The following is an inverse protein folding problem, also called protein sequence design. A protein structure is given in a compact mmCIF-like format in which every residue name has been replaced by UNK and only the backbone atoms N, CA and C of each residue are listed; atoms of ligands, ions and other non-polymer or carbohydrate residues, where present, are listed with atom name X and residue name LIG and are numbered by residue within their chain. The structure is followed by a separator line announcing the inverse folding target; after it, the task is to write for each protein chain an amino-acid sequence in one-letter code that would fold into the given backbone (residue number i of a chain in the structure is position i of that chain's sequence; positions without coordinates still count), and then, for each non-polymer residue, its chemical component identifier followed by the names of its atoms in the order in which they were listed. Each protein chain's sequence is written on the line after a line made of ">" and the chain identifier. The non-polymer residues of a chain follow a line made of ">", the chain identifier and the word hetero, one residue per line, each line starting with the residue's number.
data_IF_907687726316
#
_entry.id   IF_907687726316
#
_cell.length_a   1.000
_cell.length_b   1.000
_cell.length_c   1.000
_cell.angle_alpha   90.00
_cell.angle_beta   90.00
_cell.angle_gamma   90.00
#
_symmetry.space_group_name_H-M   'P 1'
#
loop_
_entity.id
_entity.type
_entity.pdbx_description
1 polymer ?
#
# COMPACT_ATOMS: atom_id res chain seq x y z
N UNK A 1 -10.36 39.37 27.36
CA UNK A 1 -9.98 39.04 25.19
C UNK A 1 -9.24 37.31 25.51
N UNK A 2 -10.25 36.65 25.19
CA UNK A 2 -9.28 35.43 25.04
C UNK A 2 -9.17 35.29 23.78
N UNK A 3 -7.24 34.99 23.62
CA UNK A 3 -7.09 34.92 22.42
C UNK A 3 -7.26 33.66 21.82
N UNK A 4 -7.98 33.59 20.40
CA UNK A 4 -8.30 32.17 19.89
C UNK A 4 -6.84 31.28 19.92
N UNK A 5 -7.07 30.33 20.68
CA UNK A 5 -6.03 29.35 20.23
C UNK A 5 -6.19 29.00 18.88
N UNK A 6 -5.44 29.54 17.80
CA UNK A 6 -5.42 29.04 16.40
C UNK A 6 -5.79 28.03 16.22
N UNK A 7 -6.47 27.43 16.39
CA UNK A 7 -6.76 26.01 16.01
C UNK A 7 -5.98 25.43 14.59
N UNK A 8 -5.13 24.11 14.72
CA UNK A 8 -4.08 23.93 13.80
C UNK A 8 -4.65 23.10 12.97
N UNK A 9 -4.46 23.60 11.58
CA UNK A 9 -5.13 22.99 10.43
C UNK A 9 -5.37 21.53 10.26
N UNK A 10 -6.41 21.32 10.31
CA UNK A 10 -6.68 19.65 10.15
C UNK A 10 -7.49 19.14 8.72
N UNK A 11 -6.47 18.06 8.26
CA UNK A 11 -6.92 17.52 7.11
C UNK A 11 -8.41 16.79 6.59
N UNK A 12 -9.37 16.92 6.29
CA UNK A 12 -10.75 16.67 5.38
C UNK A 12 -10.41 16.35 4.03
N UNK A 13 -10.74 15.31 3.45
CA UNK A 13 -10.49 14.49 2.36
C UNK A 13 -12.27 15.51 1.88
N UNK A 14 -12.03 15.88 0.65
CA UNK A 14 -13.47 16.38 0.32
C UNK A 14 -14.10 15.18 -0.45
N UNK A 15 -13.71 14.20 -0.83
CA UNK A 15 -14.23 13.02 -1.56
C UNK A 15 -14.51 13.70 -3.25
N UNK A 16 -13.64 14.35 -3.28
CA UNK A 16 -13.97 15.28 -5.14
C UNK A 16 -13.50 14.51 -6.09
N UNK A 17 -12.63 13.08 -5.80
CA UNK A 17 -12.05 11.64 -6.65
C UNK A 17 -10.46 12.61 -7.55
N UNK A 18 -10.29 13.83 -7.11
CA UNK A 18 -9.22 14.25 -8.33
C UNK A 18 -7.77 13.56 -8.03
N UNK A 19 -7.50 13.20 -6.90
CA UNK A 19 -6.66 12.38 -6.32
C UNK A 19 -6.33 11.25 -6.63
N UNK A 20 -7.37 10.56 -6.62
CA UNK A 20 -7.92 9.02 -7.21
C UNK A 20 -7.97 9.07 -8.57
N UNK A 21 -8.53 9.41 -9.56
CA UNK A 21 -8.47 9.90 -10.72
C UNK A 21 -7.05 9.86 -11.96
N UNK A 22 -5.76 10.65 -11.06
CA UNK A 22 -4.71 10.65 -11.36
C UNK A 22 -3.16 9.77 -11.06
N UNK A 23 -3.97 8.60 -10.26
CA UNK A 23 -2.96 7.97 -9.39
C UNK A 23 -2.38 6.82 -10.48
N UNK A 24 -1.80 6.83 -11.72
CA UNK A 24 -1.75 6.19 -12.38
C UNK A 24 0.02 6.68 -12.91
N UNK A 25 0.61 5.41 -12.60
CA UNK A 25 2.48 6.06 -12.39
C UNK A 25 2.65 7.18 -11.97
N UNK A 26 2.11 7.39 -11.01
CA UNK A 26 2.27 8.40 -9.71
C UNK A 26 3.61 7.33 -9.04
N UNK A 27 4.61 7.88 -9.49
CA UNK A 27 6.21 6.92 -8.79
C UNK A 27 7.01 7.80 -8.65
N UNK A 28 7.52 8.37 -8.04
CA UNK A 28 8.84 9.07 -8.00
C UNK A 28 9.85 8.82 -8.90
N UNK A 29 10.31 9.26 -9.64
CA UNK A 29 11.76 9.16 -10.87
C UNK A 29 12.83 8.36 -10.31
N UNK A 30 13.22 8.32 -8.91
CA UNK A 30 14.26 7.38 -8.56
C UNK A 30 13.86 5.84 -8.41
N UNK A 31 12.29 5.90 -7.98
CA UNK A 31 11.24 4.50 -8.15
C UNK A 31 11.56 3.44 -9.29
N UNK A 32 11.08 5.00 -10.33
CA UNK A 32 10.71 4.26 -11.49
C UNK A 32 12.23 3.50 -12.34
N UNK A 33 13.16 3.99 -11.49
CA UNK A 33 14.68 3.42 -12.42
C UNK A 33 15.06 2.63 -11.88
N UNK A 34 14.60 2.48 -10.37
CA UNK A 34 14.56 0.91 -9.60
C UNK A 34 13.72 -0.07 -10.34
N UNK A 35 12.49 0.04 -10.50
CA UNK A 35 11.82 -0.49 -11.09
C UNK A 35 11.64 -1.26 -12.45
N UNK A 36 11.93 -0.32 -13.36
CA UNK A 36 12.80 -0.85 -14.57
C UNK A 36 14.10 -1.96 -14.56
N UNK A 37 14.98 -1.27 -13.75
CA UNK A 37 15.94 -2.26 -13.75
C UNK A 37 16.07 -3.51 -12.68
N UNK A 38 14.90 -3.53 -11.90
CA UNK A 38 15.41 -4.73 -11.34
C UNK A 38 13.76 -5.86 -10.63
N UNK A 39 13.00 -4.91 -11.27
CA UNK A 39 11.40 -5.66 -10.59
C UNK A 39 10.91 -6.35 -11.31
N UNK A 40 11.72 -6.85 -12.76
CA UNK A 40 11.50 -7.48 -14.27
C UNK A 40 12.37 -9.17 -14.30
N UNK A 41 12.57 -9.31 -12.96
CA UNK A 41 12.34 -10.79 -13.16
C UNK A 41 14.01 -10.97 -12.41
N UNK A 42 14.41 -9.64 -12.12
CA UNK A 42 15.87 -9.67 -11.02
C UNK A 42 15.93 -10.70 -9.85
N UNK A 43 14.90 -9.72 -9.03
CA UNK A 43 14.32 -10.02 -7.76
C UNK A 43 13.04 -11.13 -7.55
N UNK A 44 13.53 -11.97 -6.01
CA UNK A 44 12.20 -12.66 -5.62
C UNK A 44 10.69 -12.25 -6.29
N UNK A 45 10.72 -11.26 -6.00
CA UNK A 45 9.20 -9.95 -6.32
C UNK A 45 9.35 -9.48 -7.20
N UNK A 46 8.54 -10.22 -8.70
CA UNK A 46 8.23 -9.50 -9.93
C UNK A 46 7.26 -8.50 -10.18
N UNK A 47 7.30 -7.22 -11.02
CA UNK A 47 6.12 -6.92 -11.08
C UNK A 47 5.69 -6.84 -12.48
N UNK A 48 4.63 -7.56 -12.26
CA UNK A 48 3.57 -7.77 -13.43
C UNK A 48 3.48 -6.68 -14.65
N UNK A 49 3.09 -5.66 -14.18
CA UNK A 49 2.39 -4.19 -14.83
C UNK A 49 3.80 -3.35 -14.91
N UNK A 50 3.57 -2.47 -15.86
CA UNK A 50 4.43 -1.36 -16.44
C UNK A 50 4.20 -0.47 -15.08
N UNK A 51 5.03 0.87 -14.90
CA UNK A 51 4.76 1.53 -13.93
C UNK A 51 3.92 2.77 -14.43
N UNK A 52 3.69 2.90 -15.62
CA UNK A 52 2.62 3.94 -16.21
C UNK A 52 1.09 3.27 -15.96
N UNK A 53 1.25 1.78 -15.73
CA UNK A 53 -0.16 1.30 -15.66
C UNK A 53 -1.02 1.14 -14.23
N UNK A 54 0.11 1.00 -13.56
CA UNK A 54 -0.29 0.51 -11.57
C UNK A 54 -0.95 1.88 -11.10
N UNK A 55 -2.25 1.43 -10.68
CA UNK A 55 -2.74 2.14 -9.56
C UNK A 55 -2.49 1.99 -8.16
N UNK A 56 -3.13 2.29 -7.11
CA UNK A 56 -2.76 1.75 -5.51
C UNK A 56 -2.66 0.10 -5.57
N UNK A 57 -1.60 -0.64 -5.01
CA UNK A 57 -1.63 -1.86 -4.90
C UNK A 57 -2.47 -1.58 -3.47
N UNK A 58 -2.88 -3.47 -3.87
CA UNK A 58 -4.25 -3.89 -3.01
C UNK A 58 -3.43 -4.93 -2.16
N UNK A 59 -3.76 -4.96 -0.65
CA UNK A 59 -2.94 -6.43 -0.43
C UNK A 59 -3.96 -7.46 -0.71
N UNK A 60 -3.98 -8.94 -0.76
CA UNK A 60 -4.54 -9.94 -0.72
C UNK A 60 -6.42 -10.01 -0.27
N UNK A 61 -6.02 -9.45 1.19
CA UNK A 61 -7.27 -9.46 1.86
C UNK A 61 -7.85 -7.83 1.52
N UNK A 62 -7.21 -7.17 1.01
CA UNK A 62 -8.46 -5.63 0.59
C UNK A 62 -8.47 -6.31 -1.01
N UNK A 63 -7.93 -6.91 -1.50
CA UNK A 63 -8.40 -6.96 -3.27
C UNK A 63 -9.91 -8.03 -3.31
N UNK A 64 -9.98 -9.09 -1.89
CA UNK A 64 -10.53 -9.83 -1.55
C UNK A 64 -11.87 -9.03 -1.12
N UNK A 65 -11.86 -8.22 -0.76
CA UNK A 65 -13.25 -6.99 0.30
C UNK A 65 -13.56 -6.08 -1.06
N UNK A 66 -12.44 -5.50 -1.67
CA UNK A 66 -12.40 -4.89 -2.55
C UNK A 66 -13.32 -5.55 -3.95
N UNK A 67 -13.63 -6.27 -4.21
CA UNK A 67 -14.11 -7.43 -5.25
C UNK A 67 -15.47 -7.43 -4.66
N UNK A 68 -15.98 -7.93 -3.15
CA UNK A 68 -17.04 -7.67 -2.60
C UNK A 68 -17.74 -6.53 -3.03
N UNK A 69 -17.52 -5.62 -2.56
CA UNK A 69 -17.46 -3.92 -2.20
C UNK A 69 -17.97 -3.68 -4.06
N UNK A 70 -17.55 -3.98 -4.87
CA UNK A 70 -17.80 -4.19 -5.84
C UNK A 70 -19.50 -4.72 -6.59
N UNK A 71 -19.57 -6.00 -6.38
CA UNK A 71 -20.20 -6.44 -6.18
C UNK A 71 -21.48 -6.27 -5.82
N UNK A 72 -21.47 -5.40 -4.75
CA UNK A 72 -22.75 -5.11 -3.44
C UNK A 72 -23.39 -3.60 -4.34
N UNK A 73 -22.16 -2.47 -5.01
CA UNK A 73 -22.27 -1.66 -5.57
C UNK A 73 -22.81 -1.64 -7.08
N UNK A 74 -23.00 -2.84 -7.38
CA UNK A 74 -23.09 -3.47 -9.30
C UNK A 74 -21.96 -3.04 -10.06
N UNK A 75 -20.41 -2.47 -9.61
CA UNK A 75 -19.74 -2.37 -10.24
C UNK A 75 -18.82 -3.69 -10.13
N UNK A 76 -18.18 -3.60 -11.59
CA UNK A 76 -17.22 -4.83 -11.75
C UNK A 76 -15.54 -4.38 -11.39
N UNK A 77 -15.23 -4.41 -10.10
CA UNK A 77 -14.30 -4.27 -9.56
C UNK A 77 -12.59 -4.66 -10.37
N UNK A 78 -12.59 -5.08 -11.40
CA UNK A 78 -11.59 -5.53 -12.23
C UNK A 78 -10.27 -5.39 -11.55
N UNK A 79 -10.17 -6.10 -10.29
CA UNK A 79 -8.92 -6.52 -9.66
C UNK A 79 -7.88 -7.71 -10.65
N UNK A 80 -6.60 -6.65 -10.92
CA UNK A 80 -5.80 -8.24 -11.30
C UNK A 80 -4.27 -8.13 -10.45
N UNK A 81 -3.26 -9.18 -10.65
CA UNK A 81 -1.74 -9.17 -9.84
C UNK A 81 -1.17 -7.95 -10.36
N UNK A 82 -0.53 -7.60 -9.26
CA UNK A 82 -0.07 -6.51 -9.55
C UNK A 82 1.57 -7.67 -9.34
N UNK A 83 2.16 -7.51 -8.14
CA UNK A 83 3.71 -8.49 -7.65
C UNK A 83 3.07 -9.35 -7.62
N UNK A 84 4.18 -10.33 -8.11
CA UNK A 84 3.84 -11.90 -8.08
C UNK A 84 5.29 -12.68 -7.64
N UNK A 85 5.63 -13.73 -6.76
CA UNK A 85 6.37 -14.81 -6.66
C UNK A 85 6.60 -16.02 -7.54
N UNK A 86 6.95 -16.45 -8.30
CA UNK A 86 6.65 -17.83 -8.94
C UNK A 86 7.77 -18.52 -8.25
N UNK A 87 7.27 -19.63 -7.33
CA UNK A 87 8.00 -20.57 -6.38
C UNK A 87 8.53 -21.51 -7.56
N UNK A 88 9.70 -21.87 -7.62
CA UNK A 88 9.96 -22.94 -9.09
C UNK A 88 10.10 -24.23 -7.89
N UNK A 89 10.19 -24.26 -6.85
CA UNK A 89 9.84 -25.97 -6.01
C UNK A 89 8.59 -26.58 -6.66
N UNK A 90 7.85 -25.72 -6.50
CA UNK A 90 6.08 -26.21 -6.63
C UNK A 90 4.93 -25.51 -7.99
N UNK A 91 6.20 -25.11 -8.87
CA UNK A 91 5.57 -24.09 -10.05
C UNK A 91 4.03 -23.30 -9.82
N UNK A 92 4.21 -22.93 -8.76
CA UNK A 92 3.12 -21.83 -8.03
C UNK A 92 3.38 -20.47 -8.38
N UNK A 93 2.09 -19.57 -8.89
CA UNK A 93 2.43 -18.03 -8.50
C UNK A 93 1.66 -17.56 -7.05
N UNK A 94 2.59 -17.20 -6.53
CA UNK A 94 2.60 -16.40 -5.43
C UNK A 94 1.85 -15.31 -5.23
N UNK A 95 0.60 -14.50 -5.36
CA UNK A 95 0.32 -13.20 -5.65
C UNK A 95 0.38 -12.58 -4.33
N UNK A 96 1.55 -11.63 -4.83
CA UNK A 96 1.82 -10.57 -3.14
C UNK A 96 0.80 -9.61 -3.19
N UNK A 97 0.34 -8.55 -3.83
CA UNK A 97 -0.06 -7.78 -4.48
C UNK A 97 -0.74 -7.64 -5.51
N UNK A 98 -2.41 -7.06 -5.71
CA UNK A 98 -2.94 -6.71 -6.93
C UNK A 98 -3.13 -5.09 -6.84
N UNK A 99 -4.16 -4.63 -8.14
CA UNK A 99 -4.33 -3.75 -8.81
C UNK A 99 -5.54 -3.62 -9.52
N UNK A 100 -5.70 -2.06 -9.43
CA UNK A 100 -7.73 -2.22 -9.97
C UNK A 100 -7.30 -1.92 -11.64
N UNK A 101 -7.55 -2.68 -12.61
CA UNK A 101 -7.11 -2.12 -13.69
C UNK A 101 -8.38 -1.49 -14.57
N UNK A 102 -9.05 -0.51 -14.70
CA UNK A 102 -10.19 0.21 -15.02
C UNK A 102 -9.37 1.12 -16.17
N UNK A 103 -9.98 0.89 -17.37
CA UNK A 103 -10.41 1.44 -18.49
C UNK A 103 -9.71 3.44 -18.84
N UNK A 104 -11.13 3.74 -18.20
CA UNK A 104 -11.40 5.12 -18.31
C UNK A 104 -10.54 5.87 -16.83
N UNK A 105 -10.84 5.46 -15.74
CA UNK A 105 -10.48 6.10 -14.30
C UNK A 105 -9.54 5.29 -14.16
N UNK A 106 -8.47 5.84 -13.07
CA UNK A 106 -7.44 4.96 -12.34
C UNK A 106 -8.38 3.65 -11.59
N UNK A 107 -9.85 3.88 -10.80
CA UNK A 107 -10.27 3.13 -10.42
C UNK A 107 -11.65 2.98 -10.52
N UNK A 108 -12.00 1.56 -11.16
CA UNK A 108 -13.81 1.23 -11.40
C UNK A 108 -15.12 1.95 -10.26
N UNK A 109 -14.47 1.84 -9.07
CA UNK A 109 -15.73 2.59 -7.98
C UNK A 109 -15.52 4.22 -8.29
N UNK A 110 -14.75 4.86 -8.62
CA UNK A 110 -14.47 6.25 -9.14
C UNK A 110 -15.56 6.29 -10.52
N UNK A 111 -17.25 6.92 -10.24
CA UNK A 111 -17.64 7.38 -11.53
C UNK A 111 -18.02 8.47 -11.28
N UNK A 112 -17.92 9.38 -12.74
CA UNK A 112 -18.22 10.60 -12.17
C UNK A 112 -17.24 11.31 -11.49
N UNK A 113 -15.82 10.89 -11.44
CA UNK A 113 -15.13 11.70 -9.90
C UNK A 113 -15.53 11.69 -8.89
N UNK A 114 -16.65 10.82 -8.71
CA UNK A 114 -16.88 10.49 -7.26
C UNK A 114 -16.53 8.57 -7.00
N UNK A 115 -16.22 8.52 -5.43
CA UNK A 115 -16.12 7.32 -5.38
C UNK A 115 -17.49 6.69 -5.22
N UNK A 116 -18.13 5.73 -5.45
CA UNK A 116 -19.28 5.06 -5.27
C UNK A 116 -19.62 4.29 -3.94
N UNK A 117 -18.36 4.08 -3.18
CA UNK A 117 -18.54 3.18 -1.75
C UNK A 117 -17.84 3.89 -0.58
N UNK A 118 -17.16 5.82 -0.86
CA UNK A 118 -16.48 6.11 -0.03
C UNK A 118 -16.55 6.50 1.34
N UNK A 119 -18.19 7.09 1.78
CA UNK A 119 -18.48 6.65 3.21
C UNK A 119 -19.06 5.33 3.65
N UNK A 120 -19.18 4.69 2.58
CA UNK A 120 -19.67 3.37 3.25
C UNK A 120 -18.32 2.12 3.45
N UNK A 121 -17.40 2.31 2.65
CA UNK A 121 -16.06 0.95 2.42
C UNK A 121 -14.98 1.69 1.94
N UNK A 122 -13.87 1.67 2.53
CA UNK A 122 -12.05 2.17 1.77
C UNK A 122 -11.68 1.04 1.98
N UNK A 123 -11.23 0.82 0.83
CA UNK A 123 -10.02 -0.27 0.92
C UNK A 123 -8.67 0.20 2.06
N UNK A 124 -7.88 -0.41 2.86
CA UNK A 124 -6.87 0.15 3.71
C UNK A 124 -6.09 0.91 2.89
N UNK A 125 -5.33 0.73 1.83
CA UNK A 125 -5.01 1.69 0.86
C UNK A 125 -5.23 2.97 0.35
N UNK A 126 -6.74 3.20 0.59
CA UNK A 126 -7.36 4.27 0.08
C UNK A 126 -6.88 5.22 1.57
N UNK A 127 -7.40 4.67 3.23
CA UNK A 127 -7.61 5.06 3.87
C UNK A 127 -6.06 5.92 4.49
N UNK A 128 -5.67 5.80 3.79
CA UNK A 128 -3.71 6.54 4.30
C UNK A 128 -3.73 7.86 3.35
N UNK A 129 -4.92 8.17 2.23
CA UNK A 129 -4.43 9.73 1.72
C UNK A 129 -4.67 10.62 2.45
N UNK A 130 -4.02 11.35 2.49
CA UNK A 130 -2.84 12.41 1.27
C UNK A 130 -2.21 11.48 1.24
N UNK A 131 -1.36 10.79 1.87
CA UNK A 131 -0.03 10.11 2.63
C UNK A 131 0.30 9.12 0.94
N UNK A 132 1.51 9.33 1.06
CA UNK A 132 2.09 7.99 0.03
C UNK A 132 3.13 6.92 0.09
N UNK A 133 3.67 8.02 1.40
CA UNK A 133 5.09 7.25 2.16
C UNK A 133 4.43 7.62 3.85
N UNK A 134 4.92 7.31 4.58
CA UNK A 134 5.25 8.13 6.28
C UNK A 134 6.53 7.80 6.39
N UNK A 135 7.05 9.18 7.66
CA UNK A 135 8.17 9.36 8.17
C UNK A 135 9.10 8.20 7.87
N UNK A 136 8.16 7.41 8.08
CA UNK A 136 9.73 5.85 8.91
C UNK A 136 9.97 5.31 7.97
N UNK A 137 9.19 5.32 6.50
CA UNK A 137 10.15 4.90 5.21
C UNK A 137 11.25 5.32 4.64
N UNK A 138 11.62 6.21 5.91
CA UNK A 138 13.13 6.72 4.87
C UNK A 138 13.88 7.50 6.56
N UNK A 139 14.75 5.95 6.42
CA UNK A 139 15.54 6.19 7.86
C UNK A 139 16.81 7.63 7.97
N UNK A 140 16.87 8.01 6.66
CA UNK A 140 17.92 8.82 6.12
C UNK A 140 17.88 10.51 6.47
N UNK A 141 16.92 10.99 6.85
CA UNK A 141 16.33 12.35 6.93
C UNK A 141 17.62 13.11 7.42
N UNK A 142 18.57 13.25 6.96
CA UNK A 142 18.97 14.63 7.10
C UNK A 142 19.18 15.71 5.84
N UNK A 143 17.75 15.88 5.32
CA UNK A 143 17.24 16.88 3.98
C UNK A 143 16.72 16.82 2.86
N UNK A 144 15.95 15.39 3.34
CA UNK A 144 14.23 15.37 2.34
C UNK A 144 13.23 16.35 2.88
N UNK A 145 12.76 16.72 2.16
CA UNK A 145 11.13 17.48 2.40
C UNK A 145 10.03 16.75 2.71
N UNK A 146 9.57 17.23 3.69
CA UNK A 146 8.48 16.57 4.24
C UNK A 146 7.34 16.62 2.88
N UNK A 147 7.40 17.03 2.47
CA UNK A 147 6.43 17.65 1.31
C UNK A 147 6.33 16.32 0.40
N UNK A 148 7.11 15.65 0.42
CA UNK A 148 7.53 14.35 -0.31
C UNK A 148 6.50 13.09 0.03
N UNK A 149 6.24 13.35 1.39
CA UNK A 149 4.98 12.34 1.90
C UNK A 149 3.80 12.08 1.52
N UNK A 150 3.74 13.17 1.10
CA UNK A 150 2.26 13.65 0.66
C UNK A 150 2.23 13.40 -1.24
N UNK A 151 1.39 13.21 -1.64
CA UNK A 151 0.19 13.23 -2.60
C UNK A 151 -0.23 14.71 -2.84
N UNK A 152 -0.34 15.00 -4.51
CA UNK A 152 -1.39 15.91 -4.47
C UNK A 152 -2.89 15.95 -4.50
N UNK A 153 -2.44 16.79 -3.15
CA UNK A 153 -4.27 17.39 -2.60
C UNK A 153 -3.97 18.73 -2.25
N UNK A 154 -5.04 19.51 -2.77
CA UNK A 154 -5.35 20.99 -2.31
C UNK A 154 -5.42 21.08 -1.07
N UNK A 155 -6.19 20.27 0.08
CA UNK A 155 -6.55 20.20 1.43
C UNK A 155 -5.01 20.37 2.05
N UNK A 156 -3.93 20.12 1.48
CA UNK A 156 -2.68 19.97 1.81
C UNK A 156 -2.00 21.62 1.69
N UNK A 157 -2.41 22.67 1.19
CA UNK A 157 -2.22 23.94 1.03
C UNK A 157 -2.45 24.68 2.33
N UNK A 158 -3.07 24.46 3.23
CA UNK A 158 -3.01 24.65 4.98
C UNK A 158 -2.11 24.11 5.52
N UNK A 159 -2.00 23.00 5.37
CA UNK A 159 -0.65 21.51 6.71
C UNK A 159 -0.04 21.94 6.11
N UNK A 160 1.01 21.94 5.06
CA UNK A 160 2.09 21.56 4.45
C UNK A 160 3.13 23.48 5.21
N UNK A 161 2.61 24.18 4.88
CA UNK A 161 3.54 25.24 5.60
C UNK A 161 3.88 24.78 7.32
N UNK A 162 3.02 24.38 7.94
CA UNK A 162 2.80 24.34 8.98
C UNK A 162 3.97 23.22 9.61
N UNK A 163 4.00 22.50 8.86
CA UNK A 163 4.65 21.16 9.08
C UNK A 163 6.02 21.67 9.76
N UNK A 164 6.21 21.02 10.51
CA UNK A 164 7.26 20.68 11.26
C UNK A 164 8.83 20.54 10.94
N UNK A 165 9.72 20.86 11.17
CA UNK A 165 11.28 20.98 10.11
C UNK A 165 11.89 19.07 10.84
N UNK A 166 11.74 19.26 12.67
CA UNK A 166 12.47 18.36 12.92
C UNK A 166 11.68 16.91 13.16
N UNK A 167 12.43 15.84 13.84
CA UNK A 167 11.32 14.63 13.82
C UNK A 167 10.68 14.44 15.21
N UNK A 168 11.06 15.48 15.58
CA UNK A 168 10.38 15.36 17.39
C UNK A 168 9.15 15.78 17.40
N UNK A 169 8.71 17.04 16.55
CA UNK A 169 7.53 17.46 16.65
C UNK A 169 6.72 17.12 15.18
N UNK A 170 7.31 16.66 14.11
CA UNK A 170 6.36 15.87 13.21
C UNK A 170 5.67 14.92 13.48
N UNK A 171 5.99 13.58 14.69
CA UNK A 171 5.06 12.78 14.53
C UNK A 171 3.64 13.10 15.13
N UNK A 172 4.12 14.41 16.23
CA UNK A 172 2.85 14.62 16.90
C UNK A 172 2.18 15.75 16.22
N UNK A 173 2.65 16.70 15.52
CA UNK A 173 1.83 17.28 14.52
C UNK A 173 0.72 16.42 13.63
N UNK A 174 1.35 15.51 12.86
CA UNK A 174 0.80 14.35 12.04
C UNK A 174 -0.40 13.56 12.61
N UNK A 175 -0.05 13.22 13.76
CA UNK A 175 -1.48 12.74 14.66
C UNK A 175 -2.53 14.03 14.50
N UNK A 176 -2.23 14.69 14.87
CA UNK A 176 -2.78 16.14 15.43
C UNK A 176 -3.83 16.60 13.98
N UNK A 177 -2.86 16.70 13.24
CA UNK A 177 -3.71 17.00 11.71
C UNK A 177 -4.62 16.30 10.99
N UNK A 178 -4.50 14.93 11.09
CA UNK A 178 -5.08 14.00 10.44
C UNK A 178 -5.75 12.79 11.43
N UNK A 179 -6.98 13.57 12.25
CA UNK A 179 -8.17 12.90 13.17
C UNK A 179 -8.38 11.50 12.63
N UNK A 180 -8.52 11.41 11.45
CA UNK A 180 -9.07 10.01 11.04
C UNK A 180 -8.52 9.08 10.88
N UNK A 181 -7.02 9.21 10.91
CA UNK A 181 -6.40 8.16 11.51
C UNK A 181 -5.25 7.81 9.98
N UNK A 182 -5.58 8.85 9.28
CA UNK A 182 -4.90 8.86 7.91
C UNK A 182 -3.40 8.76 7.88
N UNK A 183 -2.90 9.39 8.89
CA UNK A 183 -1.04 8.96 9.40
C UNK A 183 -1.23 7.75 10.13
N UNK A 184 -1.80 6.97 10.47
CA UNK A 184 -1.70 5.51 11.42
C UNK A 184 -1.90 4.53 10.34
N UNK A 185 -2.68 4.75 9.28
CA UNK A 185 -2.50 3.81 7.85
C UNK A 185 -1.77 3.97 7.35
N UNK A 186 -0.99 5.53 7.12
CA UNK A 186 0.63 5.10 6.28
C UNK A 186 1.65 4.63 6.94
N UNK A 187 1.71 4.71 8.15
CA UNK A 187 2.88 3.99 9.08
C UNK A 187 2.60 2.90 9.28
N UNK A 188 1.28 2.49 9.14
CA UNK A 188 0.98 0.41 9.25
C UNK A 188 1.08 -0.15 7.95
N UNK A 189 0.70 0.90 6.84
CA UNK A 189 1.37 0.18 5.64
C UNK A 189 2.87 -0.02 5.05
N UNK A 190 3.68 1.10 5.69
CA UNK A 190 5.28 0.35 5.98
C UNK A 190 5.43 -0.38 6.38
N UNK A 191 4.66 -0.69 7.60
CA UNK A 191 5.27 -1.59 8.53
C UNK A 191 4.62 -3.00 7.63
N UNK A 192 3.83 -2.67 7.07
CA UNK A 192 3.66 -4.45 6.24
C UNK A 192 4.31 -4.46 4.93
N UNK A 193 4.31 -3.62 4.74
CA UNK A 193 5.30 -3.73 3.48
C UNK A 193 6.71 -4.56 3.94
N UNK A 194 7.20 -3.78 5.08
CA UNK A 194 8.76 -4.56 6.20
C UNK A 194 8.11 -5.83 6.33
N UNK A 195 7.62 -6.19 6.89
CA UNK A 195 6.70 -7.14 7.07
C UNK A 195 6.57 -8.43 5.96
N UNK A 196 6.34 -8.09 5.10
CA UNK A 196 6.19 -8.60 4.28
C UNK A 196 7.42 -8.77 3.21
N UNK A 197 8.34 -8.10 3.20
CA UNK A 197 10.00 -8.38 3.01
C UNK A 197 10.72 -9.36 3.63
N UNK A 198 10.40 -9.23 4.97
CA UNK A 198 11.16 -9.70 6.16
C UNK A 198 10.70 -11.65 5.68
N UNK A 199 9.17 -11.64 5.85
CA UNK A 199 8.64 -13.14 5.96
C UNK A 199 8.64 -13.72 4.55
N UNK A 200 8.71 -12.99 3.51
CA UNK A 200 9.56 -14.00 2.02
C UNK A 200 11.16 -14.11 2.05
N UNK A 201 12.23 -13.60 2.76
CA UNK A 201 13.41 -13.52 3.57
C UNK A 201 13.46 -14.82 4.22
N UNK A 202 12.69 -14.84 5.35
CA UNK A 202 12.62 -16.07 6.49
C UNK A 202 12.14 -17.45 5.42
N UNK A 203 11.43 -17.13 4.40
CA UNK A 203 10.43 -18.39 4.16
C UNK A 203 11.61 -19.24 2.68
N UNK A 204 12.44 -18.00 2.32
CA UNK A 204 13.30 -18.36 1.54
C UNK A 204 14.69 -19.16 2.12
N UNK A 205 15.44 -18.57 3.68
CA UNK A 205 16.08 -19.29 4.59
C UNK A 205 15.22 -20.46 5.04
N UNK A 206 14.30 -20.69 5.04
CA UNK A 206 13.53 -22.03 5.89
C UNK A 206 13.14 -23.02 4.77
N UNK A 207 13.47 -22.51 3.78
CA UNK A 207 13.40 -23.90 1.98
C UNK A 207 12.20 -23.45 1.98
N UNK A 208 10.84 -22.82 2.57
CA UNK A 208 9.63 -23.03 2.43
C UNK A 208 9.09 -22.56 0.94
N UNK A 209 9.92 -21.65 0.28
CA UNK A 209 10.28 -20.72 -0.65
C UNK A 209 10.88 -20.90 -1.76
N UNK A 210 10.96 -21.41 -2.99
CA UNK A 210 12.54 -21.06 -3.73
C UNK A 210 11.83 -20.18 -5.08
N UNK A 211 12.31 -18.55 -4.99
CA UNK A 211 11.38 -18.19 -5.78
C UNK A 211 12.39 -18.01 -7.04
N UNK A 212 11.94 -17.93 -8.25
CA UNK A 212 12.28 -17.70 -9.86
C UNK A 212 13.37 -16.69 -9.56
N UNK A 213 14.88 -16.66 -9.76
CA UNK A 213 15.40 -15.47 -10.17
C UNK A 213 16.22 -15.11 -11.61
N UNK A 214 16.06 -14.41 -11.44
CA UNK A 214 17.40 -13.78 -13.15
C UNK A 214 16.58 -14.90 -14.23
N UNK A 215 15.38 -14.83 -14.33
CA UNK A 215 14.67 -15.76 -15.43
C UNK A 215 14.08 -14.28 -16.35
N UNK A 216 14.37 -14.81 -17.81
CA UNK A 216 14.23 -13.79 -18.69
C UNK A 216 12.36 -12.99 -18.40
N UNK A 217 12.42 -12.06 -18.33
CA UNK A 217 10.54 -11.60 -17.76
C UNK A 217 9.34 -12.41 -18.66
N UNK A 218 9.37 -11.81 -20.02
CA UNK A 218 8.44 -12.79 -20.85
C UNK A 218 9.03 -14.82 -20.86
N UNK A 219 9.57 -14.29 -20.19
CA UNK A 219 9.23 -16.50 -19.80
C UNK A 219 8.38 -16.71 -18.48
N UNK A 220 8.99 -15.81 -17.43
CA UNK A 220 8.61 -16.18 -15.86
C UNK A 220 7.01 -15.62 -16.03
N UNK A 221 6.43 -14.38 -16.84
CA UNK A 221 5.16 -14.15 -17.44
C UNK A 221 4.41 -15.22 -17.80
N UNK A 222 5.02 -15.69 -18.58
CA UNK A 222 4.55 -17.16 -19.31
C UNK A 222 4.20 -18.58 -18.47
N UNK A 223 5.18 -18.36 -17.43
CA UNK A 223 4.94 -19.83 -16.22
C UNK A 223 4.21 -19.33 -15.75
N UNK A 224 3.88 -18.50 -14.67
CA UNK A 224 3.13 -17.02 -13.75
C UNK A 224 1.44 -17.74 -14.41
N UNK A 225 1.05 -17.42 -15.68
CA UNK A 225 0.46 -17.04 -16.52
C UNK A 225 -0.42 -18.28 -16.67
N UNK A 226 0.26 -19.79 -16.55
CA UNK A 226 -0.05 -21.35 -16.57
C UNK A 226 0.27 -22.25 -15.42
N UNK A 227 0.90 -21.48 -13.99
CA UNK A 227 0.55 -21.54 -12.95
C UNK A 227 -0.36 -21.58 -11.94
N UNK A 228 -0.68 -23.01 -11.31
CA UNK A 228 -1.55 -22.22 -9.92
C UNK A 228 -1.21 -21.35 -9.33
N UNK A 229 -2.06 -20.21 -9.25
CA UNK A 229 -2.54 -18.97 -8.04
C UNK A 229 -2.39 -19.22 -6.90
N UNK A 230 -1.78 -18.82 -6.03
CA UNK A 230 -2.76 -18.41 -4.78
C UNK A 230 -2.18 -17.52 -3.84
N UNK A 231 -3.03 -17.08 -3.61
CA UNK A 231 -2.36 -15.55 -2.62
C UNK A 231 -1.57 -15.44 -1.62
N UNK A 232 -0.75 -14.64 -1.13
CA UNK A 232 0.19 -14.62 -0.30
C UNK A 232 -0.23 -14.76 1.01
N UNK A 233 -1.19 -14.42 1.77
CA UNK A 233 -1.57 -14.94 3.05
C UNK A 233 -2.15 -16.13 2.58
N UNK A 234 -2.89 -16.45 1.94
CA UNK A 234 -3.29 -18.06 2.08
C UNK A 234 -1.49 -19.12 2.03
N UNK A 235 -0.69 -18.72 0.64
CA UNK A 235 0.62 -19.64 1.04
C UNK A 235 1.09 -19.60 2.21
N UNK A 236 1.18 -18.67 3.39
CA UNK A 236 1.58 -18.23 4.27
C UNK A 236 1.35 -20.09 5.54
N UNK A 237 -0.24 -19.89 5.00
CA UNK A 237 -0.72 -21.33 5.93
C UNK A 237 -0.99 -22.22 5.06
N UNK A 238 -0.66 -22.11 3.93
CA UNK A 238 -0.40 -23.64 2.71
C UNK A 238 0.90 -24.63 2.90
N UNK A 239 1.97 -23.21 3.43
CA UNK A 239 3.13 -23.47 3.68
C UNK A 239 3.69 -23.95 4.87
N UNK A 240 2.68 -23.78 6.23
CA UNK A 240 2.60 -23.99 7.68
C UNK A 240 3.80 -22.99 8.10
N UNK A 241 3.85 -21.88 7.53
CA UNK A 241 4.45 -20.65 8.54
C UNK A 241 3.50 -19.87 9.22
N UNK A 242 1.92 -19.99 8.81
CA UNK A 242 0.97 -19.64 10.08
C UNK A 242 0.11 -20.55 9.98
N UNK A 243 -0.61 -20.70 11.29
CA UNK A 243 -2.13 -21.43 11.05
C UNK A 243 -3.12 -20.22 10.75
N UNK A 244 -3.94 -20.40 10.92
CA UNK A 244 -5.37 -19.94 10.12
C UNK A 244 -5.90 -18.74 11.15
N UNK A 245 -5.36 -19.34 12.68
CA UNK A 245 -5.52 -18.41 13.61
C UNK A 245 -4.47 -17.30 13.79
N UNK A 246 -3.44 -17.69 13.36
CA UNK A 246 -2.68 -16.45 13.62
C UNK A 246 -2.57 -15.59 12.43
N UNK A 247 -3.48 -16.04 11.56
CA UNK A 247 -3.43 -15.56 10.16
C UNK A 247 -4.32 -13.78 10.73
N UNK A 248 -5.24 -14.81 10.90
CA UNK A 248 -6.86 -13.77 11.26
C UNK A 248 -6.46 -12.66 11.77
N UNK A 249 -5.62 -13.39 13.05
CA UNK A 249 -5.10 -12.37 14.23
C UNK A 249 -4.08 -11.22 13.56
N UNK A 250 -3.41 -11.76 12.40
CA UNK A 250 -2.61 -10.73 12.19
C UNK A 250 -3.01 -9.72 10.92
N UNK A 251 -4.29 -10.33 10.22
CA UNK A 251 -4.94 -9.85 9.74
C UNK A 251 -6.39 -8.10 10.29
N UNK A 252 -6.53 -8.57 11.56
CA UNK A 252 -7.01 -7.94 12.55
C UNK A 252 -5.67 -6.69 12.73
N UNK A 253 -4.99 -7.23 13.56
CA UNK A 253 -3.75 -6.38 13.58
C UNK A 253 -3.21 -4.95 13.08
N UNK A 254 -3.42 -5.34 11.55
CA UNK A 254 -3.10 -4.64 10.08
C UNK A 254 -4.50 -3.89 10.43
N UNK A 255 -5.91 -3.92 10.23
CA UNK A 255 -6.60 -3.15 10.15
C UNK A 255 -6.89 -2.50 11.11
N UNK A 256 -6.53 -2.74 12.08
CA UNK A 256 -6.82 -1.93 13.49
C UNK A 256 -5.44 -0.74 13.41
N UNK A 257 -4.62 -0.95 12.80
CA UNK A 257 -3.12 -0.04 12.88
C UNK A 257 -2.77 -0.70 14.22
N UNK A 258 -2.68 -1.43 15.17
CA UNK A 258 -1.91 -1.97 15.41
C UNK A 258 -0.46 -1.81 15.94
N UNK A 259 0.37 -2.01 14.72
CA UNK A 259 1.71 -2.11 15.15
C UNK A 259 1.87 -0.51 14.87
N UNK A 260 1.23 0.24 14.11
CA UNK A 260 1.63 1.76 14.33
C UNK A 260 1.27 2.08 15.13
N UNK A 261 -0.03 1.99 16.35
CA UNK A 261 0.27 2.32 17.44
C UNK A 261 1.24 2.15 18.38
N UNK A 262 1.71 0.84 18.77
CA UNK A 262 2.64 0.45 19.25
C UNK A 262 4.21 1.60 18.56
N UNK A 263 4.39 1.37 17.51
CA UNK A 263 5.41 2.49 16.91
C UNK A 263 5.62 3.58 17.77
N UNK A 264 4.45 4.64 17.45
CA UNK A 264 3.90 5.57 18.17
C UNK A 264 4.47 5.72 19.27
N UNK A 265 4.08 4.94 20.27
CA UNK A 265 4.12 4.70 21.87
C UNK A 265 5.30 4.17 22.29
N UNK A 266 5.54 3.71 21.67
CA UNK A 266 7.32 3.40 21.89
C UNK A 266 8.04 4.43 21.42
N UNK A 267 7.57 5.38 21.00
CA UNK A 267 8.57 6.75 20.65
C UNK A 267 7.28 7.94 21.60
N UNK A 268 7.90 7.58 23.02
CA UNK A 268 7.32 9.04 24.05
C UNK A 268 7.27 9.89 23.51
N UNK A 269 6.15 10.90 23.60
CA UNK A 269 5.63 12.13 22.89
C UNK A 269 6.68 12.92 24.44
#
# INVERSE_FOLDING_TARGET
>A
MLIPVDEKPQFRCSACGSCCSHIRGFIPEQDRAFLKEYAFGRLPVVQLVPVERMTFPLWDWEASRFRQWGKEAGIDPRVKPLRVIYDEGKGTAIVLSYFMDAETDACPMLQERKCAIYHTKRAYVCRLFPFNRSPVSDPSSSGMDARSYFGECGAMEKILPELPADRENVVPFLMEAFPNGEFLNALQNDLTIEWSNRTIIELMQGKRLRPAMNLPYEELKKKMLYSRQVDFTDFLVECGHLSKVELDLLLQRFDENEDAREWVGGHEL
#
